data_IF_104982941585
#
_entry.id   IF_104982941585
#
_cell.length_a   1.000
_cell.length_b   1.000
_cell.length_c   1.000
_cell.angle_alpha   90.00
_cell.angle_beta   90.00
_cell.angle_gamma   90.00
#
_symmetry.space_group_name_H-M   'P 1'
#
loop_
_entity.id
_entity.type
_entity.pdbx_description
1 polymer ?
#
# COMPACT_ATOMS: atom_id res chain seq x y z
N UNK A 1 1.74 19.90 -16.66
CA UNK A 1 1.76 18.41 -16.27
C UNK A 1 1.01 18.21 -15.10
N UNK A 2 0.06 17.48 -15.04
CA UNK A 2 -1.13 17.55 -13.92
C UNK A 2 -0.22 16.48 -13.03
N UNK A 3 0.19 17.32 -11.28
CA UNK A 3 0.38 16.41 -9.92
C UNK A 3 -0.57 15.65 -9.12
N UNK A 4 0.08 14.45 -8.70
CA UNK A 4 -0.90 13.99 -7.96
C UNK A 4 -1.10 14.53 -6.69
N UNK A 5 -2.09 15.00 -6.93
CA UNK A 5 -3.17 15.98 -5.60
C UNK A 5 -3.22 15.10 -4.34
N UNK A 6 -2.49 15.10 -3.26
CA UNK A 6 -2.98 14.28 -2.21
C UNK A 6 -3.74 14.78 -1.61
N UNK A 7 -4.57 15.57 -1.19
CA UNK A 7 -5.92 15.89 -1.04
C UNK A 7 -7.15 15.25 -1.28
N UNK A 8 -6.75 15.17 -2.37
CA UNK A 8 -7.97 14.21 -3.16
C UNK A 8 -7.85 12.82 -2.69
N UNK A 9 -6.89 12.15 -1.92
CA UNK A 9 -6.83 10.69 -2.05
C UNK A 9 -7.26 9.94 -1.03
N UNK A 10 -7.65 9.00 -1.07
CA UNK A 10 -8.32 8.10 0.73
C UNK A 10 -7.69 8.29 1.78
N UNK A 11 -5.93 8.01 1.80
CA UNK A 11 -6.02 8.66 3.22
C UNK A 11 -6.45 9.48 3.58
N UNK A 12 -6.40 11.15 3.01
CA UNK A 12 -6.82 12.17 3.12
C UNK A 12 -8.41 12.23 3.50
N UNK A 13 -9.01 12.14 2.28
CA UNK A 13 -10.73 12.64 2.59
C UNK A 13 -11.01 11.19 3.72
N UNK A 14 -10.31 10.06 4.19
CA UNK A 14 -10.55 9.11 5.29
C UNK A 14 -10.42 9.83 6.58
N UNK A 15 -9.14 10.57 6.87
CA UNK A 15 -8.60 11.21 7.83
C UNK A 15 -9.90 12.56 8.20
N UNK A 16 -9.90 13.26 6.93
CA UNK A 16 -10.63 14.09 7.15
C UNK A 16 -12.42 13.99 7.75
N UNK A 17 -12.51 12.69 7.26
CA UNK A 17 -13.98 11.97 7.98
C UNK A 17 -13.88 11.91 9.27
N UNK A 18 -12.69 10.99 9.73
CA UNK A 18 -12.07 10.75 11.05
C UNK A 18 -12.51 11.77 11.75
N UNK A 19 -11.95 13.38 12.00
CA UNK A 19 -12.33 14.33 12.45
C UNK A 19 -13.76 14.99 12.52
N UNK A 20 -14.65 14.65 11.77
CA UNK A 20 -16.06 15.52 11.61
C UNK A 20 -16.59 15.37 12.71
N UNK A 21 -17.18 15.80 13.54
CA UNK A 21 -17.35 15.78 14.90
C UNK A 21 -18.66 14.97 15.11
N UNK A 22 -19.20 14.19 16.14
CA UNK A 22 -20.40 13.25 16.65
C UNK A 22 -20.76 13.89 17.87
N UNK A 23 -21.94 13.85 18.27
CA UNK A 23 -23.03 14.02 19.14
C UNK A 23 -23.03 12.31 20.27
N UNK A 24 -22.60 13.40 20.98
CA UNK A 24 -22.54 12.02 22.74
C UNK A 24 -23.93 11.56 22.51
N UNK A 25 -25.30 12.13 22.45
CA UNK A 25 -26.23 11.58 21.92
C UNK A 25 -26.77 9.92 21.00
N UNK A 26 -25.47 10.29 20.33
CA UNK A 26 -25.98 9.26 18.82
C UNK A 26 -24.99 7.64 19.54
N UNK A 27 -24.27 7.95 20.55
CA UNK A 27 -23.24 6.86 20.78
C UNK A 27 -24.40 5.53 21.00
N UNK A 28 -25.23 5.82 21.88
CA UNK A 28 -26.41 4.56 21.92
C UNK A 28 -27.07 4.14 20.77
N UNK A 29 -27.13 5.05 19.59
CA UNK A 29 -27.64 4.74 18.17
C UNK A 29 -26.70 3.32 17.49
N UNK A 30 -25.30 3.93 18.11
CA UNK A 30 -24.21 3.72 17.00
C UNK A 30 -23.62 1.78 18.18
N UNK A 31 -23.98 1.61 19.23
CA UNK A 31 -23.52 0.58 19.79
C UNK A 31 -24.59 -0.15 20.40
N UNK A 32 -24.80 -1.47 20.51
CA UNK A 32 -25.08 -2.65 21.47
C UNK A 32 -25.95 -2.21 23.02
N UNK A 33 -26.46 -2.76 23.51
CA UNK A 33 -27.01 -2.30 24.94
C UNK A 33 -25.77 -3.09 25.75
N UNK A 34 -25.08 -3.98 25.41
CA UNK A 34 -23.44 -4.78 26.00
C UNK A 34 -22.59 -3.46 26.34
N UNK A 35 -22.28 -3.11 25.60
CA UNK A 35 -21.45 -1.71 25.26
C UNK A 35 -21.86 -0.69 25.54
N UNK A 36 -22.94 -0.44 25.81
CA UNK A 36 -23.52 0.86 26.68
C UNK A 36 -23.60 0.16 28.33
N UNK A 37 -23.55 -0.66 28.50
CA UNK A 37 -23.58 -1.22 30.30
C UNK A 37 -22.75 -0.73 30.59
N UNK A 38 -21.39 -0.89 29.83
CA UNK A 38 -20.27 -1.27 29.75
C UNK A 38 -19.28 0.39 30.12
N UNK A 39 -20.09 1.46 28.70
CA UNK A 39 -20.12 2.67 28.58
C UNK A 39 -20.83 3.77 29.89
N UNK A 40 -21.28 3.08 30.94
CA UNK A 40 -22.43 3.57 31.90
C UNK A 40 -21.59 4.55 32.33
N UNK A 41 -20.51 4.28 32.92
CA UNK A 41 -19.38 4.92 34.18
C UNK A 41 -18.62 6.13 33.43
N UNK A 42 -18.71 6.23 31.77
CA UNK A 42 -18.50 7.38 31.32
C UNK A 42 -18.66 8.76 31.61
N UNK A 43 -18.44 9.51 31.95
CA UNK A 43 -18.77 10.40 33.16
C UNK A 43 -18.47 11.76 32.06
N UNK A 44 -17.62 12.12 31.85
CA UNK A 44 -17.64 13.30 30.86
C UNK A 44 -17.99 13.20 29.38
N UNK A 45 -18.67 14.49 29.10
CA UNK A 45 -19.32 14.60 27.96
C UNK A 45 -18.26 14.53 26.88
N UNK A 46 -17.02 14.94 26.92
CA UNK A 46 -15.96 15.04 25.74
C UNK A 46 -15.61 13.36 25.51
N UNK A 47 -15.89 12.78 26.24
CA UNK A 47 -15.37 11.55 26.60
C UNK A 47 -16.57 10.93 25.62
N UNK A 48 -17.54 11.11 26.09
CA UNK A 48 -19.01 10.27 24.93
C UNK A 48 -18.98 10.65 23.94
N UNK A 49 -18.88 12.16 23.33
CA UNK A 49 -18.28 12.28 21.99
C UNK A 49 -17.51 11.82 21.40
N UNK A 50 -16.63 11.63 21.80
CA UNK A 50 -15.16 10.80 21.16
C UNK A 50 -15.47 9.48 21.17
N UNK A 51 -16.12 8.57 21.86
CA UNK A 51 -16.68 7.42 21.78
C UNK A 51 -17.80 7.21 20.43
N UNK A 52 -18.53 8.42 20.65
CA UNK A 52 -19.66 8.14 19.46
C UNK A 52 -18.83 8.46 17.98
N UNK A 53 -17.76 9.39 17.92
CA UNK A 53 -16.87 9.55 16.60
C UNK A 53 -16.20 8.61 16.02
N UNK A 54 -15.82 8.20 17.53
CA UNK A 54 -15.24 6.30 17.26
C UNK A 54 -15.93 5.42 16.81
N UNK A 55 -17.10 5.50 16.85
CA UNK A 55 -18.11 4.17 16.79
C UNK A 55 -18.63 4.37 15.62
N UNK A 56 -18.80 5.86 14.95
CA UNK A 56 -19.72 5.96 13.69
C UNK A 56 -18.06 5.61 12.62
N UNK A 57 -16.50 6.51 13.32
CA UNK A 57 -15.48 5.90 12.52
C UNK A 57 -15.45 4.11 11.91
N UNK A 58 -15.77 3.28 13.13
CA UNK A 58 -15.59 2.02 12.66
C UNK A 58 -16.20 1.63 11.70
N UNK A 59 -17.83 2.04 11.80
CA UNK A 59 -18.74 1.77 10.78
C UNK A 59 -18.66 2.33 9.07
N UNK A 60 -18.01 3.45 9.21
CA UNK A 60 -17.43 3.67 7.85
C UNK A 60 -16.91 2.98 7.47
N UNK A 61 -15.80 1.82 7.86
CA UNK A 61 -14.92 0.69 7.16
C UNK A 61 -16.01 -0.04 6.41
N UNK A 62 -16.80 -0.45 7.62
CA UNK A 62 -18.49 -1.85 6.85
C UNK A 62 -19.16 -1.12 5.58
N UNK A 63 -19.33 0.04 5.78
CA UNK A 63 -20.50 0.94 4.76
C UNK A 63 -19.24 1.20 3.56
N UNK A 64 -17.82 2.03 3.91
CA UNK A 64 -17.27 2.52 2.39
C UNK A 64 -15.68 1.96 2.52
N UNK A 65 -15.36 1.63 3.36
CA UNK A 65 -13.59 0.97 3.16
C UNK A 65 -14.01 -1.03 3.17
N UNK A 66 -14.29 -1.78 2.65
CA UNK A 66 -14.93 -3.08 3.79
C UNK A 66 -13.61 -3.77 2.59
N UNK A 67 -12.95 -3.11 1.64
CA UNK A 67 -11.85 -4.19 1.12
C UNK A 67 -10.10 -3.64 1.70
N UNK A 68 -10.29 -2.99 2.00
CA UNK A 68 -9.20 -2.38 2.63
C UNK A 68 -9.41 -1.86 4.45
N UNK A 69 -10.00 -2.67 5.09
CA UNK A 69 -10.50 -2.43 6.81
C UNK A 69 -9.44 -2.76 7.52
N UNK A 70 -8.27 -3.14 6.63
CA UNK A 70 -6.90 -3.64 8.21
C UNK A 70 -6.40 -1.93 8.31
N UNK A 71 -6.41 -1.61 6.90
CA UNK A 71 -5.03 -0.15 6.75
C UNK A 71 -6.48 0.75 8.03
N UNK A 72 -7.60 1.08 7.11
CA UNK A 72 -8.34 1.61 8.23
C UNK A 72 -8.36 1.20 9.19
N UNK A 73 -8.26 0.22 10.28
CA UNK A 73 -8.33 0.00 11.46
C UNK A 73 -6.87 0.61 12.10
N UNK A 74 -6.10 0.50 11.23
CA UNK A 74 -4.72 1.09 11.55
C UNK A 74 -5.34 2.84 11.78
N UNK A 75 -5.57 3.48 10.86
CA UNK A 75 -5.68 4.65 10.86
C UNK A 75 -6.67 5.31 11.94
N UNK A 76 -7.52 4.28 12.28
CA UNK A 76 -8.65 4.87 13.50
C UNK A 76 -7.59 4.69 14.56
N UNK A 77 -6.95 3.34 14.74
CA UNK A 77 -6.50 3.30 15.83
C UNK A 77 -5.08 4.03 16.29
N UNK A 78 -4.74 4.75 15.14
CA UNK A 78 -4.05 6.23 15.08
C UNK A 78 -4.44 7.55 16.14
N UNK A 79 -5.84 7.59 14.76
CA UNK A 79 -6.60 8.71 15.03
C UNK A 79 -6.58 8.81 16.80
N UNK A 80 -7.58 7.72 16.98
CA UNK A 80 -8.04 7.61 18.45
C UNK A 80 -7.13 7.91 19.26
N UNK A 81 -5.74 7.68 19.25
CA UNK A 81 -4.49 7.56 20.16
C UNK A 81 -3.95 9.19 20.27
N UNK A 82 -4.15 9.87 19.33
CA UNK A 82 -3.87 11.01 19.35
C UNK A 82 -4.99 12.26 19.95
N UNK A 83 -6.28 11.32 19.59
CA UNK A 83 -7.46 12.37 20.55
C UNK A 83 -7.55 12.30 21.89
N UNK A 84 -6.95 11.21 22.43
CA UNK A 84 -7.16 10.47 24.13
C UNK A 84 -5.65 11.79 24.36
N UNK A 85 -4.55 11.42 23.62
CA UNK A 85 -3.34 12.81 23.95
C UNK A 85 -3.75 14.12 24.04
N UNK A 86 -4.74 14.65 22.98
CA UNK A 86 -5.07 15.94 22.99
C UNK A 86 -6.20 16.16 24.07
N UNK A 87 -6.95 15.13 24.30
CA UNK A 87 -8.47 15.16 25.61
C UNK A 87 -7.27 16.07 26.83
N UNK A 88 -6.16 15.21 27.01
CA UNK A 88 -6.01 15.34 28.92
C UNK A 88 -6.94 15.02 29.83
N UNK A 89 -7.68 16.21 29.83
CA UNK A 89 -8.46 16.26 31.29
C UNK A 89 -9.34 16.32 30.99
N UNK A 90 -9.96 16.98 29.73
CA UNK A 90 -11.40 16.99 29.38
C UNK A 90 -12.01 15.88 29.08
N UNK A 91 -11.25 14.38 29.13
CA UNK A 91 -11.62 13.01 28.93
C UNK A 91 -11.44 11.94 30.26
N UNK A 92 -12.08 10.83 30.24
CA UNK A 92 -12.08 10.74 31.76
C UNK A 92 -11.11 9.63 31.66
N UNK A 93 -10.40 9.32 32.52
CA UNK A 93 -8.65 8.33 32.67
C UNK A 93 -9.22 7.41 32.00
N UNK A 94 -10.03 6.59 32.06
CA UNK A 94 -10.42 5.54 31.49
C UNK A 94 -11.08 4.96 30.06
N UNK A 95 -10.48 6.44 29.40
CA UNK A 95 -10.95 6.49 28.24
C UNK A 95 -10.62 5.71 26.93
N UNK A 96 -9.37 5.24 26.99
CA UNK A 96 -8.78 4.18 26.43
C UNK A 96 -9.00 2.50 26.71
N UNK A 97 -9.32 2.54 27.57
CA UNK A 97 -10.38 1.20 28.57
C UNK A 97 -11.44 0.92 27.92
N UNK A 98 -12.36 2.20 27.94
CA UNK A 98 -13.69 2.63 27.61
C UNK A 98 -14.35 2.23 25.79
N UNK A 99 -12.92 2.44 25.63
CA UNK A 99 -12.70 2.70 24.06
C UNK A 99 -12.92 1.16 23.37
N UNK A 100 -12.27 0.30 24.61
CA UNK A 100 -11.78 -1.88 23.94
C UNK A 100 -13.63 -1.58 23.50
N UNK A 101 -14.92 -1.64 24.57
CA UNK A 101 -15.94 -1.76 24.44
C UNK A 101 -17.02 -1.55 22.85
N UNK A 102 -16.64 -0.20 22.33
CA UNK A 102 -16.74 0.24 21.16
C UNK A 102 -16.27 -0.60 20.16
N UNK A 103 -14.80 -0.60 19.95
CA UNK A 103 -14.13 -1.75 19.57
C UNK A 103 -14.47 -3.02 19.12
N UNK A 104 -14.99 -3.61 20.36
CA UNK A 104 -15.69 -5.31 20.12
C UNK A 104 -17.04 -4.93 20.15
N UNK A 105 -17.68 -4.11 19.90
CA UNK A 105 -19.14 -4.11 19.99
C UNK A 105 -19.41 -3.97 18.25
N UNK A 106 -18.53 -3.11 17.31
CA UNK A 106 -18.70 -3.61 15.90
C UNK A 106 -18.59 -4.25 14.96
N UNK A 107 -18.94 -5.36 14.49
CA UNK A 107 -18.89 -6.25 13.64
C UNK A 107 -19.43 -6.55 12.11
N UNK A 108 -19.00 -7.12 12.10
CA UNK A 108 -19.33 -7.69 10.71
C UNK A 108 -20.59 -8.23 10.15
N UNK A 109 -21.44 -8.11 9.41
CA UNK A 109 -23.07 -8.83 9.16
C UNK A 109 -22.92 -9.68 8.58
N UNK A 110 -21.75 -10.56 7.89
CA UNK A 110 -21.48 -11.14 7.81
C UNK A 110 -21.71 -12.80 8.79
N UNK A 111 -21.50 -14.27 8.45
CA UNK A 111 -21.61 -14.66 9.29
C UNK A 111 -20.97 -15.51 10.59
N UNK A 112 -19.88 -14.86 11.07
CA UNK A 112 -18.80 -14.86 12.24
C UNK A 112 -19.20 -13.72 13.20
N UNK A 113 -19.61 -12.58 12.87
CA UNK A 113 -20.08 -12.01 13.97
C UNK A 113 -18.98 -11.30 14.65
N UNK A 114 -17.37 -11.37 13.56
CA UNK A 114 -15.96 -11.22 14.36
C UNK A 114 -15.83 -9.68 13.75
N UNK A 115 -15.30 -8.81 15.01
CA UNK A 115 -15.03 -7.36 14.94
C UNK A 115 -14.36 -6.87 13.82
N UNK A 116 -14.85 -5.79 13.78
CA UNK A 116 -14.35 -4.82 12.28
C UNK A 116 -13.20 -4.07 12.32
N UNK A 117 -12.43 -3.96 13.78
CA UNK A 117 -11.31 -3.59 14.02
C UNK A 117 -11.50 -4.08 15.82
N UNK A 118 -10.22 -4.53 16.02
CA UNK A 118 -9.62 -4.35 17.49
C UNK A 118 -8.69 -3.26 17.82
N UNK A 119 -8.83 -2.84 19.02
CA UNK A 119 -7.89 -1.76 19.76
C UNK A 119 -6.70 -2.13 19.62
N UNK A 120 -5.69 -1.24 19.46
CA UNK A 120 -4.52 -1.04 19.42
C UNK A 120 -3.55 0.13 19.93
N UNK A 121 -3.20 0.17 21.09
CA UNK A 121 -2.38 1.30 21.26
C UNK A 121 -1.72 1.30 20.78
N UNK A 122 -0.51 0.78 19.99
CA UNK A 122 0.35 1.10 19.10
C UNK A 122 0.16 0.39 17.71
N UNK A 123 -0.70 1.13 16.74
CA UNK A 123 -1.15 0.54 15.56
C UNK A 123 0.13 0.19 15.05
N UNK A 124 1.29 1.08 15.32
CA UNK A 124 2.71 0.64 13.88
C UNK A 124 3.68 0.18 15.29
N UNK A 125 4.66 -0.95 14.53
CA UNK A 125 5.38 -1.23 15.30
C UNK A 125 7.20 -0.21 16.12
N UNK A 126 6.88 0.54 15.30
CA UNK A 126 8.11 1.89 15.29
C UNK A 126 8.09 2.96 16.69
N UNK A 127 8.93 2.92 17.07
CA UNK A 127 9.01 4.67 18.14
C UNK A 127 8.37 5.74 17.71
N UNK A 128 8.33 6.12 16.61
CA UNK A 128 7.86 7.29 15.34
C UNK A 128 6.96 6.64 14.74
N UNK A 129 5.70 6.93 15.49
CA UNK A 129 4.10 6.36 15.11
C UNK A 129 3.79 7.42 13.59
N UNK A 130 4.08 8.77 14.01
CA UNK A 130 3.83 9.66 12.77
C UNK A 130 4.78 9.31 11.53
N UNK A 131 5.87 9.24 11.90
CA UNK A 131 6.89 9.09 10.13
C UNK A 131 5.66 7.40 9.40
N UNK A 132 5.27 6.49 10.46
CA UNK A 132 5.06 5.03 9.69
C UNK A 132 3.45 5.54 9.46
N UNK A 133 2.59 6.61 10.14
CA UNK A 133 1.40 6.85 9.34
C UNK A 133 1.62 7.53 7.71
N UNK A 134 2.62 8.54 8.09
CA UNK A 134 3.17 9.02 6.58
C UNK A 134 3.70 8.07 5.55
N UNK A 135 4.22 7.23 6.05
CA UNK A 135 4.77 6.20 4.97
C UNK A 135 3.35 5.42 4.62
N UNK A 136 2.42 4.76 5.67
CA UNK A 136 1.65 3.93 5.21
C UNK A 136 0.72 4.82 4.14
N UNK A 137 0.64 6.32 4.14
CA UNK A 137 -0.31 6.60 3.52
C UNK A 137 0.62 7.43 2.42
N UNK A 138 1.25 7.11 1.73
CA UNK A 138 2.57 7.67 1.08
C UNK A 138 2.10 6.22 -0.04
N UNK A 139 2.09 5.07 0.70
CA UNK A 139 2.61 3.36 -0.17
C UNK A 139 1.08 3.29 -1.12
N UNK A 140 -0.08 3.89 -0.36
CA UNK A 140 -1.38 3.80 -0.75
C UNK A 140 -1.52 4.41 -1.56
N UNK A 141 -1.73 6.14 -1.50
CA UNK A 141 -1.64 6.97 -2.74
C UNK A 141 -0.75 6.44 -4.37
N UNK A 142 0.70 6.03 -3.83
CA UNK A 142 1.45 5.22 -5.15
C UNK A 142 0.90 4.12 -5.74
N UNK A 143 0.01 3.30 -5.08
CA UNK A 143 -0.33 2.41 -5.66
C UNK A 143 -1.91 2.49 -5.76
N UNK A 144 -2.52 3.18 -5.45
CA UNK A 144 -3.71 3.79 -6.11
C UNK A 144 -3.67 4.70 -7.68
N UNK A 145 -2.26 5.11 -7.35
CA UNK A 145 -1.94 5.87 -9.20
C UNK A 145 -1.62 5.57 -9.74
N UNK A 146 -1.50 3.48 -9.50
CA UNK A 146 -0.61 2.84 -10.14
C UNK A 146 1.05 3.28 -10.76
N UNK A 147 1.52 3.90 -9.73
CA UNK A 147 2.63 4.29 -10.53
C UNK A 147 3.52 2.70 -10.40
N UNK A 148 3.52 1.82 -9.61
CA UNK A 148 3.88 0.55 -10.03
C UNK A 148 3.91 -0.09 -11.44
N UNK A 149 2.95 0.18 -12.12
CA UNK A 149 2.14 -1.05 -13.25
C UNK A 149 1.90 0.55 -14.39
N UNK A 150 2.69 1.37 -14.24
CA UNK A 150 2.52 2.66 -15.53
C UNK A 150 2.14 2.32 -16.53
N UNK A 151 0.94 2.66 -17.82
CA UNK A 151 0.89 2.71 -18.34
C UNK A 151 1.32 3.08 -19.70
N UNK A 152 1.96 4.61 -19.63
CA UNK A 152 2.18 5.34 -20.45
C UNK A 152 3.39 6.78 -19.75
N UNK A 153 3.81 7.08 -20.65
CA UNK A 153 4.94 7.73 -20.36
C UNK A 153 4.79 9.21 -19.43
N UNK A 154 3.25 10.13 -20.08
CA UNK A 154 3.08 11.05 -18.84
C UNK A 154 2.61 10.03 -17.45
N UNK A 155 2.46 8.86 -17.13
CA UNK A 155 1.41 8.48 -16.23
C UNK A 155 3.34 8.83 -15.54
N UNK A 156 4.07 7.69 -16.03
CA UNK A 156 5.50 7.73 -15.38
C UNK A 156 6.12 8.83 -15.17
N UNK A 157 6.33 9.71 -15.93
CA UNK A 157 6.67 11.59 -15.42
C UNK A 157 6.07 11.45 -13.99
N UNK A 158 4.69 11.71 -14.35
CA UNK A 158 3.53 11.91 -12.92
C UNK A 158 4.73 11.55 -12.02
N UNK A 159 4.68 10.24 -12.01
CA UNK A 159 4.51 9.41 -10.91
C UNK A 159 6.04 9.62 -10.05
N UNK A 160 7.02 9.83 -11.27
CA UNK A 160 8.50 9.55 -11.18
C UNK A 160 8.40 11.06 -10.14
N UNK A 161 7.85 12.29 -10.60
CA UNK A 161 8.08 13.38 -9.73
C UNK A 161 7.53 13.35 -8.40
N UNK A 162 6.31 12.64 -8.13
CA UNK A 162 5.93 12.20 -6.85
C UNK A 162 6.77 11.66 -5.68
N UNK A 163 7.13 10.34 -6.55
CA UNK A 163 8.28 9.61 -5.73
C UNK A 163 9.38 10.20 -5.33
N UNK A 164 10.07 11.18 -6.36
CA UNK A 164 11.17 11.51 -5.85
C UNK A 164 11.16 12.77 -4.98
N UNK A 165 9.97 13.56 -4.93
CA UNK A 165 9.23 14.38 -3.99
C UNK A 165 9.30 13.78 -2.71
N UNK A 166 8.48 12.89 -2.32
CA UNK A 166 8.50 11.90 -1.27
C UNK A 166 9.75 11.33 -0.59
N UNK A 167 10.58 10.88 -1.45
CA UNK A 167 11.62 10.18 -1.20
C UNK A 167 12.70 11.47 -0.27
N UNK A 168 12.70 12.90 -1.17
CA UNK A 168 13.00 13.59 -0.40
C UNK A 168 12.69 13.83 1.22
N UNK A 169 11.59 14.34 1.16
CA UNK A 169 10.40 14.42 2.69
C UNK A 169 10.87 13.23 3.83
N UNK A 170 10.87 11.74 3.40
CA UNK A 170 11.24 11.43 3.92
C UNK A 170 12.72 10.76 4.58
N UNK A 171 13.50 10.79 3.84
CA UNK A 171 15.29 11.27 4.00
C UNK A 171 15.10 12.46 4.88
N UNK A 172 14.67 13.43 4.77
CA UNK A 172 14.98 14.74 5.82
C UNK A 172 14.36 14.43 7.05
N UNK A 173 13.17 13.61 6.92
CA UNK A 173 12.52 13.17 8.59
C UNK A 173 13.29 12.30 9.30
N UNK A 174 13.86 11.24 8.35
CA UNK A 174 14.87 10.00 9.11
C UNK A 174 16.22 10.96 9.49
N UNK A 175 17.12 11.83 8.86
CA UNK A 175 17.95 12.19 9.30
C UNK A 175 17.69 13.43 10.30
N UNK A 176 16.58 14.02 10.51
CA UNK A 176 16.01 14.92 11.45
C UNK A 176 16.07 13.87 13.33
N UNK A 177 15.47 12.52 12.65
CA UNK A 177 15.46 11.41 13.72
C UNK A 177 16.70 11.11 14.39
N UNK A 178 17.50 10.64 13.14
CA UNK A 178 18.86 9.89 13.90
C UNK A 178 19.62 9.99 12.62
N UNK A 179 21.11 10.29 13.29
CA UNK A 179 21.77 10.95 12.33
C UNK A 179 22.95 9.96 11.89
N UNK A 180 22.84 8.95 12.30
CA UNK A 180 23.72 7.64 12.25
C UNK A 180 23.30 6.12 12.55
N UNK A 181 23.55 4.89 11.65
CA UNK A 181 22.91 3.62 12.61
C UNK A 181 22.01 3.49 12.94
N UNK A 182 20.42 4.17 12.36
CA UNK A 182 19.63 3.56 12.92
C UNK A 182 18.69 1.91 11.80
N UNK A 183 18.36 1.24 12.95
CA UNK A 183 16.95 0.47 12.53
C UNK A 183 15.68 0.31 12.15
N UNK A 184 15.90 0.97 11.07
CA UNK A 184 15.19 1.10 10.27
C UNK A 184 14.23 -0.11 9.81
N UNK A 185 14.53 -1.34 10.15
CA UNK A 185 13.87 -2.44 10.12
C UNK A 185 12.59 -2.53 10.31
N UNK A 186 11.73 -2.02 11.92
CA UNK A 186 10.81 -1.54 12.35
C UNK A 186 9.88 -0.79 11.71
N UNK A 187 10.41 -0.21 10.96
CA UNK A 187 9.81 1.05 9.63
C UNK A 187 9.14 0.13 8.45
N UNK A 188 8.74 -0.67 8.99
CA UNK A 188 8.01 -1.96 7.27
C UNK A 188 6.53 -1.95 7.89
N UNK A 189 5.85 -2.08 6.80
CA UNK A 189 4.95 -2.19 7.27
C UNK A 189 3.85 -3.26 5.70
N UNK A 190 4.88 -3.58 4.74
CA UNK A 190 4.57 -3.94 3.68
C UNK A 190 6.09 -4.74 3.26
N UNK A 191 6.31 -5.96 2.33
CA UNK A 191 7.51 -5.74 1.32
C UNK A 191 7.60 -4.63 0.36
N UNK A 192 7.21 -4.04 -0.37
CA UNK A 192 7.44 -2.87 -0.91
C UNK A 192 7.06 -1.02 0.11
N UNK A 193 7.08 -1.55 1.41
CA UNK A 193 6.63 -0.32 1.85
C UNK A 193 7.49 -0.44 3.07
N UNK A 194 8.68 -0.05 3.26
CA UNK A 194 10.05 -0.09 4.25
C UNK A 194 10.47 1.16 4.24
N UNK A 195 11.30 1.40 5.14
CA UNK A 195 12.61 2.51 5.51
C UNK A 195 13.40 2.20 5.21
N UNK A 196 13.44 0.68 5.25
CA UNK A 196 15.05 0.23 5.58
C UNK A 196 15.84 -0.01 4.13
N UNK A 197 14.59 -0.13 3.01
CA UNK A 197 14.94 0.26 1.55
C UNK A 197 14.24 1.55 0.75
N UNK A 198 15.09 2.24 0.91
CA UNK A 198 14.41 3.46 0.69
C UNK A 198 14.46 3.68 -1.08
N UNK A 199 15.04 2.56 -1.87
CA UNK A 199 14.81 2.57 -3.51
C UNK A 199 13.89 1.42 -3.68
N UNK A 200 13.71 0.46 -2.87
CA UNK A 200 12.23 0.06 -2.63
C UNK A 200 11.03 0.44 -2.88
N UNK A 201 10.69 1.18 -1.78
CA UNK A 201 9.88 2.01 -1.40
C UNK A 201 9.55 3.27 -2.58
N UNK A 202 10.48 4.14 -2.58
CA UNK A 202 10.17 4.74 -3.55
C UNK A 202 11.27 4.57 -5.11
N UNK A 203 10.93 3.39 -6.18
CA UNK A 203 11.29 3.88 -6.96
C UNK A 203 11.45 4.47 -7.75
N UNK A 204 12.25 4.93 -8.54
CA UNK A 204 12.12 5.79 -9.74
C UNK A 204 12.47 5.01 -11.38
N UNK A 205 11.64 5.59 -12.20
CA UNK A 205 11.43 4.34 -13.75
C UNK A 205 12.24 5.27 -14.47
N UNK A 206 12.93 4.51 -15.39
CA UNK A 206 13.29 5.11 -16.58
C UNK A 206 12.03 5.30 -17.48
N UNK A 207 11.23 6.83 -17.68
CA UNK A 207 10.41 7.16 -18.39
C UNK A 207 10.36 6.34 -19.76
N UNK A 208 11.89 7.16 -20.47
CA UNK A 208 12.22 7.20 -21.96
C UNK A 208 12.77 6.27 -22.67
N UNK A 209 12.91 4.92 -22.20
CA UNK A 209 13.39 3.27 -21.59
C UNK A 209 11.87 3.00 -21.97
N UNK A 210 11.53 2.72 -20.99
CA UNK A 210 10.22 2.21 -20.73
C UNK A 210 8.96 2.32 -22.22
N UNK A 211 9.40 3.18 -23.05
CA UNK A 211 8.19 3.65 -23.73
C UNK A 211 8.75 4.05 -25.15
N UNK A 212 10.26 3.50 -24.93
CA UNK A 212 11.11 3.61 -26.44
C UNK A 212 10.11 2.74 -27.02
N UNK A 213 9.92 3.60 -28.79
CA UNK A 213 9.34 2.89 -29.23
C UNK A 213 9.94 1.87 -29.89
N UNK A 214 9.82 0.67 -30.50
CA UNK A 214 11.01 -0.12 -30.87
C UNK A 214 11.46 0.47 -32.20
N UNK A 215 12.64 1.03 -32.18
CA UNK A 215 13.53 1.06 -33.44
C UNK A 215 13.22 0.05 -34.22
N UNK A 216 12.46 0.01 -35.26
CA UNK A 216 12.00 -0.78 -36.68
C UNK A 216 13.74 -0.34 -37.18
N UNK A 217 14.74 -1.13 -37.23
CA UNK A 217 16.03 -1.09 -38.29
C UNK A 217 14.88 -1.46 -39.49
N UNK A 218 14.29 -0.32 -40.34
CA UNK A 218 14.13 -0.36 -42.10
C UNK A 218 15.36 -1.30 -42.71
N UNK A 219 15.38 -2.55 -42.23
CA UNK A 219 15.69 -3.74 -43.17
C UNK A 219 15.35 -2.90 -44.92
N UNK A 220 15.87 -2.17 -45.78
CA UNK A 220 15.40 -1.98 -46.76
C UNK A 220 14.96 -3.36 -47.42
N UNK A 221 13.79 -3.30 -48.25
CA UNK A 221 12.67 -4.29 -48.34
C UNK A 221 13.84 -5.03 -49.81
N UNK A 222 14.89 -4.25 -50.38
CA UNK A 222 15.96 -4.65 -51.24
C UNK A 222 16.82 -5.60 -50.38
N UNK A 223 16.90 -5.97 -49.21
CA UNK A 223 17.77 -6.92 -48.73
C UNK A 223 16.98 -8.29 -49.10
N UNK A 224 15.81 -8.42 -48.53
CA UNK A 224 14.87 -9.39 -48.33
C UNK A 224 14.23 -9.77 -49.53
N UNK A 225 14.46 -9.04 -51.05
CA UNK A 225 14.57 -9.73 -52.32
C UNK A 225 15.94 -10.73 -52.73
N UNK A 226 16.24 -10.91 -51.76
CA UNK A 226 18.25 -11.83 -52.46
C UNK A 226 18.00 -12.93 -51.96
N UNK A 227 16.86 -13.36 -50.88
CA UNK A 227 17.10 -14.69 -49.92
C UNK A 227 15.59 -15.62 -50.37
N UNK A 228 15.02 -15.17 -51.58
CA UNK A 228 13.79 -15.97 -51.86
C UNK A 228 13.94 -17.03 -52.87
N UNK A 229 15.26 -16.97 -53.67
CA UNK A 229 15.16 -17.48 -54.69
C UNK A 229 16.29 -19.18 -54.42
N UNK A 230 16.76 -19.20 -53.57
CA UNK A 230 17.33 -20.42 -53.53
C UNK A 230 17.21 -21.22 -51.77
N UNK A 231 15.90 -21.48 -51.44
CA UNK A 231 15.84 -22.24 -50.02
C UNK A 231 14.40 -23.07 -50.43
N UNK A 232 14.61 -24.70 -50.23
CA UNK A 232 13.30 -25.78 -50.32
C UNK A 232 12.75 -25.27 -49.22
N UNK A 233 11.41 -24.86 -49.78
CA UNK A 233 10.28 -24.48 -48.46
C UNK A 233 10.01 -25.92 -47.38
N UNK A 234 10.67 -27.06 -47.46
CA UNK A 234 10.09 -27.95 -46.63
C UNK A 234 10.30 -27.66 -45.39
N UNK A 235 11.56 -27.66 -44.50
CA UNK A 235 11.84 -27.72 -43.62
C UNK A 235 12.15 -27.08 -42.79
N UNK A 236 11.40 -25.44 -42.81
CA UNK A 236 11.80 -24.65 -41.79
C UNK A 236 10.50 -24.17 -41.37
N UNK A 237 9.17 -24.93 -41.45
CA UNK A 237 7.63 -24.52 -41.29
C UNK A 237 7.70 -25.50 -40.22
N UNK A 238 8.09 -26.79 -39.83
CA UNK A 238 8.50 -27.67 -39.19
C UNK A 238 8.91 -27.46 -37.83
N UNK A 239 10.00 -26.35 -37.63
CA UNK A 239 10.83 -25.77 -36.71
C UNK A 239 10.58 -24.73 -36.20
N UNK A 240 9.24 -23.83 -37.07
CA UNK A 240 8.50 -23.05 -36.30
C UNK A 240 7.33 -23.44 -35.73
N UNK A 241 6.64 -24.60 -35.78
CA UNK A 241 5.67 -25.41 -35.24
C UNK A 241 6.17 -25.88 -33.74
N UNK A 242 7.15 -26.19 -33.85
CA UNK A 242 7.52 -26.85 -32.73
C UNK A 242 7.94 -25.48 -31.38
N UNK A 243 8.82 -24.51 -31.98
CA UNK A 243 8.82 -23.47 -30.85
C UNK A 243 7.65 -22.64 -30.88
N UNK A 244 6.86 -22.95 -31.78
CA UNK A 244 5.70 -21.94 -30.83
C UNK A 244 4.51 -22.70 -29.26
N UNK A 245 4.60 -24.09 -29.79
CA UNK A 245 4.18 -24.89 -28.60
C UNK A 245 4.88 -24.92 -27.53
N UNK A 246 6.30 -24.74 -27.69
CA UNK A 246 7.03 -24.76 -26.11
C UNK A 246 7.12 -23.16 -25.47
N UNK A 247 7.02 -22.38 -26.07
CA UNK A 247 6.46 -20.85 -25.86
C UNK A 247 5.60 -20.80 -25.60
N UNK A 248 4.39 -21.24 -25.89
CA UNK A 248 2.49 -21.72 -25.11
C UNK A 248 2.93 -22.34 -23.54
N UNK A 249 3.35 -23.40 -23.62
CA UNK A 249 4.02 -24.32 -22.63
C UNK A 249 4.81 -23.12 -21.31
N UNK A 250 5.56 -22.24 -22.18
CA UNK A 250 6.37 -21.72 -20.94
C UNK A 250 5.50 -20.28 -20.23
N UNK A 251 4.43 -19.97 -21.06
CA UNK A 251 3.89 -18.35 -20.45
C UNK A 251 2.28 -19.03 -20.04
N UNK A 252 1.91 -20.08 -20.41
CA UNK A 252 0.82 -21.22 -19.08
C UNK A 252 0.84 -21.30 -17.77
N UNK A 253 2.15 -21.17 -18.15
CA UNK A 253 3.03 -21.38 -16.37
C UNK A 253 2.91 -20.35 -16.09
N UNK A 254 3.32 -19.18 -16.27
CA UNK A 254 3.54 -17.78 -15.55
C UNK A 254 2.19 -16.98 -15.25
N UNK A 255 1.86 -16.99 -16.13
CA UNK A 255 0.54 -16.39 -16.32
C UNK A 255 -0.90 -16.71 -15.56
N UNK A 256 -0.46 -17.66 -14.48
CA UNK A 256 -1.90 -18.18 -14.08
C UNK A 256 -1.66 -18.47 -12.39
N UNK A 257 -1.15 -17.63 -11.56
CA UNK A 257 -1.30 -17.41 -10.13
C UNK A 257 -1.16 -16.11 -9.33
N UNK A 258 -0.57 -15.05 -9.77
CA UNK A 258 -0.54 -14.27 -9.61
C UNK A 258 -1.55 -12.77 -9.16
N UNK A 259 -2.40 -13.33 -9.23
CA UNK A 259 -3.48 -12.09 -8.83
C UNK A 259 -4.65 -12.66 -7.67
N UNK A 260 -4.38 -13.70 -6.78
CA UNK A 260 -5.08 -14.05 -5.45
C UNK A 260 -3.71 -14.07 -4.40
N UNK A 261 -2.68 -13.65 -4.21
CA UNK A 261 -1.75 -13.70 -2.87
C UNK A 261 -1.79 -12.54 -1.99
N UNK A 262 -3.04 -12.01 -1.79
CA UNK A 262 -3.48 -11.05 -0.40
C UNK A 262 -3.25 -11.80 0.67
N UNK A 263 -2.81 -13.14 0.68
CA UNK A 263 -2.98 -13.89 2.08
C UNK A 263 -1.45 -14.72 2.25
N UNK A 264 -0.45 -14.52 2.36
CA UNK A 264 0.27 -15.84 2.85
C UNK A 264 1.75 -14.62 3.81
N UNK A 265 1.90 -14.58 4.50
CA UNK A 265 3.22 -14.42 5.53
C UNK A 265 4.38 -15.41 5.54
N UNK A 266 4.65 -16.24 4.05
CA UNK A 266 5.33 -17.29 4.25
C UNK A 266 6.20 -17.00 3.31
N UNK A 267 7.74 -16.79 3.31
CA UNK A 267 8.50 -16.78 2.47
C UNK A 267 8.87 -18.09 1.73
N UNK A 268 8.90 -18.20 0.26
CA UNK A 268 9.02 -19.48 -0.42
C UNK A 268 10.12 -20.31 0.13
N UNK A 269 10.49 -21.59 -0.18
CA UNK A 269 11.44 -21.61 0.29
C UNK A 269 12.95 -21.66 -0.35
N UNK A 270 12.49 -21.56 -1.72
CA UNK A 270 13.98 -21.09 -2.13
C UNK A 270 14.35 -20.20 -2.59
N UNK A 271 14.47 -19.46 -1.90
CA UNK A 271 15.29 -17.71 -1.41
C UNK A 271 17.19 -18.62 -0.83
N UNK A 272 17.83 -19.31 -1.56
CA UNK A 272 19.02 -19.29 -1.39
C UNK A 272 19.57 -18.58 -2.97
N UNK A 273 20.35 -18.00 -1.44
CA UNK A 273 21.30 -16.57 -2.19
C UNK A 273 22.38 -17.34 -3.66
N UNK A 274 21.81 -16.67 -4.25
CA UNK A 274 22.63 -17.04 -5.88
C UNK A 274 22.60 -15.81 -6.57
N UNK A 275 24.42 -15.88 -6.40
CA UNK A 275 25.37 -14.80 -6.06
C UNK A 275 25.15 -14.52 -7.91
N UNK A 276 24.47 -13.42 -8.28
CA UNK A 276 24.65 -13.30 -10.00
C UNK A 276 25.98 -12.44 -10.32
N UNK A 277 27.32 -13.21 -10.84
CA UNK A 277 28.31 -12.78 -11.42
C UNK A 277 27.35 -12.14 -12.84
N UNK A 278 28.20 -10.47 -12.81
CA UNK A 278 27.91 -10.08 -14.36
C UNK A 278 29.18 -10.02 -14.72
N UNK A 279 29.76 -10.71 -15.63
CA UNK A 279 31.15 -10.48 -16.68
C UNK A 279 30.80 -9.53 -17.64
N UNK A 280 31.65 -8.20 -17.49
CA UNK A 280 31.60 -7.40 -18.51
C UNK A 280 32.93 -7.39 -19.77
N UNK A 281 32.12 -7.94 -20.91
CA UNK A 281 32.87 -8.25 -22.14
C UNK A 281 34.26 -6.87 -22.47
N UNK A 282 35.21 -7.00 -21.71
CA UNK A 282 35.87 -5.58 -22.92
C UNK A 282 36.01 -5.92 -24.45
N UNK A 283 35.91 -4.91 -25.01
CA UNK A 283 36.16 -4.50 -26.29
C UNK A 283 38.24 -4.80 -26.46
N UNK A 284 38.44 -5.48 -27.35
CA UNK A 284 40.16 -5.70 -27.83
C UNK A 284 40.23 -4.47 -28.64
N UNK A 285 41.21 -3.54 -28.83
CA UNK A 285 41.66 -2.97 -29.39
C UNK A 285 42.43 -3.53 -30.79
#
# INVERSE_FOLDING_TARGET
MEEIKEDEQIPNEFYRRLNKPEDASKLKELITNIAELSLSFVSKEESKKLLAQLARNIRLITSDYPDNYVKRCRDINYWFHEQIKTCKTECDKGLSSDSTAVFNDIKWKKENGERVCERKEHPYSSGNAKLMKKLDDYCEIRDNNECNAVTNKNQCIKCNKYIKKKKEEFTNAMEGICKKDCGWDKYTIACRCTLNDMDLTFPVKNCDELFKEPEIKKHSFLEIGFFVIFTPVGSILNRFRKRKYDIKRHIGRVGDDRYSLYHSDEMPADSENKRYYIEYARQYN
#
